data_IF_368614172515
#
_entry.id   IF_368614172515
#
_cell.length_a   1.000
_cell.length_b   1.000
_cell.length_c   1.000
_cell.angle_alpha   90.00
_cell.angle_beta   90.00
_cell.angle_gamma   90.00
#
_symmetry.space_group_name_H-M   'P 1'
#
loop_
_entity.id
_entity.type
_entity.pdbx_description
1 polymer ?
#
# COMPACT_ATOMS: atom_id res chain seq x y z
N UNK A 1 18.09 -40.47 -8.21
CA UNK A 1 17.29 -39.75 -6.74
C UNK A 1 17.19 -38.40 -7.10
N UNK A 2 16.47 -37.91 -7.48
CA UNK A 2 16.14 -35.65 -7.25
C UNK A 2 15.38 -36.24 -6.24
N UNK A 3 15.68 -35.74 -5.02
CA UNK A 3 14.57 -34.82 -4.27
C UNK A 3 14.51 -33.52 -4.21
N UNK A 4 12.90 -33.90 -4.81
CA UNK A 4 11.89 -32.10 -4.72
C UNK A 4 11.75 -31.76 -3.36
N UNK A 5 12.53 -30.34 -2.99
CA UNK A 5 12.08 -29.92 -2.05
C UNK A 5 11.04 -28.71 -2.45
N UNK A 6 10.24 -29.26 -1.61
CA UNK A 6 8.57 -28.29 -1.59
C UNK A 6 8.95 -27.26 -0.56
N UNK A 7 9.06 -25.90 -1.29
CA UNK A 7 9.38 -24.86 -0.44
C UNK A 7 7.54 -24.72 -0.23
N UNK A 8 7.51 -24.85 1.26
CA UNK A 8 5.68 -25.09 1.81
C UNK A 8 6.06 -23.29 1.62
N UNK A 9 5.73 -22.51 1.32
CA UNK A 9 5.43 -20.92 1.40
C UNK A 9 4.34 -20.79 2.54
N UNK A 10 5.12 -21.07 3.66
CA UNK A 10 4.16 -20.83 4.77
C UNK A 10 3.24 -19.44 4.74
N UNK A 11 2.03 -19.03 4.73
CA UNK A 11 1.23 -18.42 4.43
C UNK A 11 1.30 -17.34 5.74
N UNK A 12 1.99 -17.05 6.45
CA UNK A 12 2.40 -16.25 7.63
C UNK A 12 1.34 -14.89 7.15
N UNK A 13 -0.02 -15.26 7.92
CA UNK A 13 -0.91 -14.41 8.41
C UNK A 13 -0.59 -13.37 9.32
N UNK A 14 -0.09 -12.42 8.67
CA UNK A 14 0.16 -11.18 9.95
C UNK A 14 -0.59 -10.74 10.70
N UNK A 15 -0.27 -11.60 12.15
CA UNK A 15 -1.76 -11.23 12.66
C UNK A 15 -1.54 -9.77 12.97
N UNK A 16 -2.27 -8.85 12.59
CA UNK A 16 -2.68 -7.11 12.77
C UNK A 16 -2.60 -7.39 14.50
N UNK A 17 -1.35 -7.10 15.29
CA UNK A 17 -1.75 -6.78 16.52
C UNK A 17 -2.60 -5.65 17.29
N UNK A 18 -3.26 -6.55 18.17
CA UNK A 18 -4.41 -5.91 19.25
C UNK A 18 -4.09 -4.26 19.51
N UNK A 19 -4.09 -3.14 18.71
CA UNK A 19 -4.07 -2.06 19.50
C UNK A 19 -5.33 -1.02 18.94
N UNK A 20 -6.50 -1.53 18.92
CA UNK A 20 -7.24 -1.07 18.45
C UNK A 20 -7.12 0.53 18.76
N UNK A 21 -6.21 1.79 18.13
CA UNK A 21 -6.90 3.10 17.63
C UNK A 21 -8.09 2.62 16.61
N UNK A 22 -8.99 3.02 16.66
CA UNK A 22 -9.99 2.63 15.31
C UNK A 22 -9.58 3.83 14.18
N UNK A 23 -8.19 3.60 13.65
CA UNK A 23 -7.91 4.69 12.37
C UNK A 23 -7.66 3.88 11.14
N UNK A 24 -8.67 3.91 10.38
CA UNK A 24 -8.50 3.24 9.10
C UNK A 24 -8.13 4.80 8.38
N UNK A 25 -7.13 4.08 7.56
CA UNK A 25 -6.26 4.93 6.39
C UNK A 25 -7.13 4.37 4.74
N UNK A 26 -7.06 5.70 4.24
CA UNK A 26 -7.97 5.35 2.99
C UNK A 26 -6.49 6.39 2.27
N UNK A 27 -6.68 5.92 0.58
CA UNK A 27 -6.01 6.41 -0.47
C UNK A 27 -7.49 7.71 -0.82
N UNK A 28 -7.49 8.22 -0.74
CA UNK A 28 -8.78 10.00 -0.83
C UNK A 28 -10.04 9.23 -1.04
N UNK A 29 -10.29 8.32 -0.22
CA UNK A 29 -11.67 8.10 0.24
C UNK A 29 -11.42 6.75 -0.22
N UNK A 30 -10.39 6.44 -0.81
CA UNK A 30 -10.87 4.34 -1.00
C UNK A 30 -10.26 4.00 -0.05
N UNK A 31 -11.22 2.47 0.14
CA UNK A 31 -10.63 1.82 1.36
C UNK A 31 -9.90 0.34 1.13
N UNK A 32 -8.83 0.12 1.80
CA UNK A 32 -8.61 -0.98 1.58
C UNK A 32 -9.58 -2.71 0.88
N UNK A 33 -8.50 -3.37 0.01
CA UNK A 33 -9.37 -4.04 -1.04
C UNK A 33 -9.88 -3.56 -2.20
N UNK A 34 -10.15 -1.99 -2.29
CA UNK A 34 -10.89 -1.50 -3.33
C UNK A 34 -9.96 -1.80 -4.91
N UNK A 35 -11.17 -1.84 -5.67
CA UNK A 35 -10.27 -1.52 -6.81
C UNK A 35 -10.54 0.22 -7.82
N UNK A 36 -9.53 0.39 -8.08
CA UNK A 36 -9.28 1.97 -8.55
C UNK A 36 -8.68 1.60 -9.52
N UNK A 37 -9.20 2.72 -10.63
CA UNK A 37 -8.75 2.63 -12.29
C UNK A 37 -7.26 3.13 -11.90
N UNK A 38 -6.18 2.88 -13.05
CA UNK A 38 -5.16 3.30 -12.91
C UNK A 38 -5.36 4.87 -12.79
N UNK A 39 -5.89 5.24 -13.68
CA UNK A 39 -5.92 6.97 -13.97
C UNK A 39 -6.85 7.62 -12.93
N UNK A 40 -7.36 7.22 -12.26
CA UNK A 40 -8.27 7.48 -10.91
C UNK A 40 -6.73 7.33 -10.01
N UNK A 41 -6.03 6.33 -9.36
CA UNK A 41 -4.87 6.44 -9.08
C UNK A 41 -3.82 7.55 -9.31
N UNK A 42 -3.73 7.88 -10.75
CA UNK A 42 -2.48 8.66 -10.71
C UNK A 42 -2.58 10.05 -10.89
N UNK A 43 -4.03 10.44 -10.56
CA UNK A 43 -4.91 11.72 -9.92
C UNK A 43 -4.36 11.97 -8.45
N UNK A 44 -4.51 10.86 -7.47
CA UNK A 44 -4.14 10.74 -6.27
C UNK A 44 -3.03 11.15 -5.49
N UNK A 45 -2.96 12.25 -4.52
CA UNK A 45 -2.03 13.01 -4.09
C UNK A 45 -1.12 12.17 -2.58
N UNK A 46 -2.24 12.05 -2.08
CA UNK A 46 -1.87 11.82 -0.50
C UNK A 46 -2.58 10.52 -0.06
N UNK A 47 -2.22 9.89 1.18
CA UNK A 47 -3.14 9.02 2.29
C UNK A 47 -3.62 10.03 3.28
N UNK A 48 -4.67 9.35 3.56
CA UNK A 48 -5.21 10.25 4.61
C UNK A 48 -5.97 9.20 5.44
N UNK A 49 -6.50 9.82 6.95
CA UNK A 49 -6.91 8.88 7.88
C UNK A 49 -8.20 9.55 8.26
N UNK A 50 -8.79 8.41 8.64
CA UNK A 50 -10.44 8.77 9.08
C UNK A 50 -11.02 9.60 10.34
N UNK A 51 -9.90 9.63 11.32
CA UNK A 51 -9.58 10.46 12.41
C UNK A 51 -8.28 11.54 12.16
N UNK A 52 -9.11 12.97 11.79
CA UNK A 52 -8.08 14.32 11.59
C UNK A 52 -6.95 14.60 12.98
N UNK A 53 -6.77 13.81 13.89
CA UNK A 53 -6.34 14.20 15.44
C UNK A 53 -5.07 13.81 14.80
N UNK A 54 -5.00 12.25 14.02
CA UNK A 54 -3.92 11.81 13.21
C UNK A 54 -3.77 12.60 12.07
N UNK A 55 -2.53 12.32 11.95
CA UNK A 55 -1.93 12.48 10.38
C UNK A 55 -0.49 11.02 10.07
N UNK A 56 -0.88 10.95 8.86
CA UNK A 56 0.34 10.05 8.08
C UNK A 56 1.27 10.83 7.76
N UNK A 57 2.43 10.20 8.10
CA UNK A 57 3.89 10.95 8.42
C UNK A 57 5.03 9.81 7.66
N UNK A 58 4.72 8.74 7.06
CA UNK A 58 4.97 7.91 6.27
C UNK A 58 4.51 6.96 5.88
N UNK A 59 4.77 5.99 4.60
CA UNK A 59 4.37 4.43 4.43
C UNK A 59 5.66 4.05 3.34
N UNK A 60 5.47 2.92 3.15
CA UNK A 60 6.00 1.88 1.70
C UNK A 60 4.55 1.60 0.50
N UNK A 61 5.23 1.95 -0.59
CA UNK A 61 4.52 1.26 -1.49
C UNK A 61 5.06 0.53 -2.15
N UNK A 62 4.30 -0.64 -2.54
CA UNK A 62 4.57 -2.12 -2.78
C UNK A 62 4.17 -2.23 -3.64
N UNK A 63 4.90 -2.68 -5.24
CA UNK A 63 3.74 -2.80 -6.32
C UNK A 63 4.36 -4.21 -7.01
N UNK A 64 3.71 -5.15 -6.91
CA UNK A 64 3.72 -6.28 -7.97
C UNK A 64 3.59 -6.68 -8.89
N UNK A 65 4.71 -6.87 -9.30
CA UNK A 65 4.81 -6.90 -11.26
C UNK A 65 5.52 -8.49 -11.46
N UNK A 66 4.62 -9.22 -11.70
CA UNK A 66 5.28 -10.85 -12.63
C UNK A 66 5.67 -11.21 -11.29
N UNK A 67 5.59 -11.43 -10.19
CA UNK A 67 6.75 -11.67 -8.90
C UNK A 67 7.37 -11.18 -8.61
N UNK A 68 7.84 -9.71 -9.20
CA UNK A 68 8.97 -8.82 -8.54
C UNK A 68 8.09 -7.88 -7.32
N UNK A 69 8.83 -7.72 -6.26
CA UNK A 69 8.35 -6.48 -5.88
C UNK A 69 9.01 -5.11 -6.03
N UNK A 70 8.18 -4.09 -6.21
CA UNK A 70 8.81 -2.55 -6.39
C UNK A 70 8.63 -2.21 -5.16
N UNK A 71 9.36 -1.70 -3.97
CA UNK A 71 9.24 -0.82 -2.98
C UNK A 71 9.91 0.39 -3.14
N UNK A 72 9.28 1.77 -2.86
CA UNK A 72 9.25 2.72 -2.71
C UNK A 72 8.53 3.18 -1.20
N UNK A 73 9.36 4.16 -1.02
CA UNK A 73 9.13 4.47 0.56
C UNK A 73 8.80 6.79 0.69
N UNK A 74 8.00 6.75 1.10
CA UNK A 74 7.29 8.24 1.49
C UNK A 74 7.85 8.30 3.25
N UNK A 75 8.27 9.44 3.58
CA UNK A 75 8.46 10.66 5.07
C UNK A 75 7.42 11.13 4.40
N UNK A 76 6.58 11.37 4.10
CA UNK A 76 5.03 12.01 4.06
C UNK A 76 3.77 11.64 4.28
N UNK A 77 2.87 12.06 4.15
CA UNK A 77 1.72 11.17 3.12
C UNK A 77 1.30 11.31 1.95
N UNK A 78 2.45 12.05 1.34
CA UNK A 78 2.55 11.99 -0.34
C UNK A 78 2.65 10.78 -1.24
N UNK A 79 1.67 10.62 -1.66
CA UNK A 79 2.43 9.51 -3.01
C UNK A 79 3.59 10.46 -3.76
N UNK A 80 4.76 9.74 -3.69
CA UNK A 80 6.13 10.80 -4.81
C UNK A 80 5.45 10.75 -6.00
N UNK A 81 6.32 11.19 -6.69
CA UNK A 81 6.42 11.24 -8.21
C UNK A 81 6.54 9.69 -8.86
N UNK A 82 7.94 9.55 -8.28
CA UNK A 82 8.76 7.94 -8.59
C UNK A 82 7.79 7.24 -8.44
N UNK A 83 6.85 6.87 -7.25
CA UNK A 83 5.54 5.96 -7.46
C UNK A 83 4.40 6.28 -8.47
N UNK A 84 4.33 7.42 -8.69
CA UNK A 84 3.26 7.65 -10.33
C UNK A 84 4.12 7.22 -10.94
N UNK A 85 4.94 7.31 -11.09
CA UNK A 85 5.93 6.96 -12.92
C UNK A 85 5.93 5.11 -12.65
N UNK A 86 6.25 5.31 -11.43
CA UNK A 86 6.31 3.00 -10.99
C UNK A 86 5.11 2.54 -12.05
N UNK A 87 3.64 3.63 -10.91
CA UNK A 87 2.30 2.66 -11.08
C UNK A 87 2.08 3.49 -12.99
N UNK A 88 2.66 4.27 -13.68
CA UNK A 88 2.23 4.64 -14.97
C UNK A 88 2.69 3.95 -15.62
N UNK A 89 4.03 3.34 -15.54
CA UNK A 89 4.56 2.61 -16.18
C UNK A 89 3.74 1.19 -16.26
N UNK A 90 2.59 1.08 -15.89
CA UNK A 90 2.02 -0.63 -15.75
C UNK A 90 1.21 -0.26 -16.68
N UNK A 91 0.55 0.49 -17.35
CA UNK A 91 -0.05 0.58 -18.34
C UNK A 91 0.31 0.13 -19.70
N UNK A 92 2.08 0.18 -19.90
CA UNK A 92 2.74 -0.05 -21.06
C UNK A 92 2.98 -1.66 -20.87
N UNK A 93 1.93 -2.23 -19.95
CA UNK A 93 2.43 -3.80 -19.95
C UNK A 93 1.02 -4.49 -20.16
N UNK A 94 1.02 -5.72 -20.77
CA UNK A 94 -0.25 -6.35 -21.40
C UNK A 94 -0.47 -7.00 -19.83
N UNK A 95 -1.12 -6.18 -18.96
CA UNK A 95 -1.63 -6.71 -17.78
C UNK A 95 -3.37 -6.21 -17.52
N UNK A 96 -4.49 -6.75 -16.84
CA UNK A 96 -5.54 -5.85 -16.90
C UNK A 96 -5.73 -5.26 -15.51
N UNK A 97 -5.12 -6.16 -14.81
CA UNK A 97 -5.09 -5.81 -12.83
C UNK A 97 -3.78 -5.58 -12.68
N UNK A 98 -3.58 -5.16 -11.35
CA UNK A 98 -2.45 -5.60 -10.91
C UNK A 98 -2.66 -4.98 -9.33
N UNK A 99 -1.57 -5.61 -8.20
CA UNK A 99 -1.85 -5.05 -7.16
C UNK A 99 -0.84 -4.81 -6.38
N UNK A 100 -1.32 -3.48 -5.53
CA UNK A 100 -0.72 -2.42 -5.13
C UNK A 100 -0.38 -2.60 -3.35
N UNK A 101 0.41 -2.60 -2.45
CA UNK A 101 0.20 -2.40 -1.24
C UNK A 101 0.94 -1.38 -0.68
N UNK A 102 0.23 -0.74 0.47
CA UNK A 102 1.17 0.47 1.62
C UNK A 102 1.09 -0.46 2.76
N UNK A 103 2.57 -0.37 3.45
CA UNK A 103 2.71 -1.04 4.14
C UNK A 103 3.70 -0.17 5.19
N UNK A 104 4.02 -0.45 6.66
CA UNK A 104 4.85 0.28 7.47
C UNK A 104 4.06 2.03 7.66
N UNK A 105 2.57 2.18 7.72
CA UNK A 105 2.07 3.45 7.58
C UNK A 105 2.56 3.96 8.94
N UNK A 106 3.19 4.73 8.91
CA UNK A 106 3.57 5.32 9.91
C UNK A 106 1.99 6.74 10.15
N UNK A 107 1.17 6.91 11.38
CA UNK A 107 0.84 7.93 11.97
C UNK A 107 1.34 8.55 12.97
N UNK A 108 0.76 9.91 13.22
CA UNK A 108 1.41 10.87 14.34
C UNK A 108 0.14 10.86 15.03
N UNK A 109 0.41 10.74 16.83
CA UNK A 109 -0.95 10.88 17.27
C UNK A 109 -1.11 12.35 17.67
N UNK A 110 -2.16 12.63 18.46
CA UNK A 110 -2.30 14.01 18.94
C UNK A 110 -1.35 14.77 20.17
N UNK A 111 -0.72 13.21 20.82
CA UNK A 111 -0.02 13.44 21.65
C UNK A 111 1.73 13.81 21.11
N UNK A 112 2.11 13.78 19.68
CA UNK A 112 3.22 13.63 19.17
C UNK A 112 4.18 12.39 18.54
N UNK A 113 3.60 11.63 19.51
CA UNK A 113 3.98 10.12 19.41
C UNK A 113 4.04 9.56 17.77
N UNK A 114 4.92 8.64 17.44
CA UNK A 114 4.36 8.09 16.11
C UNK A 114 4.29 6.16 16.22
N UNK A 115 2.94 6.14 15.60
CA UNK A 115 2.93 5.03 15.93
C UNK A 115 2.50 3.92 14.07
N UNK A 116 2.93 2.71 14.17
CA UNK A 116 3.08 1.55 13.26
C UNK A 116 1.38 1.49 13.21
N UNK A 117 0.79 1.50 11.96
CA UNK A 117 -0.84 0.97 11.82
C UNK A 117 -1.51 -0.22 11.00
N UNK A 118 0.46 -0.55 10.37
CA UNK A 118 -0.49 -1.76 9.59
C UNK A 118 -0.14 -1.26 7.72
N UNK A 119 -0.75 -1.82 6.87
CA UNK A 119 -1.28 -2.15 5.95
C UNK A 119 -2.48 -2.17 4.57
N UNK A 120 -2.77 -1.71 4.03
CA UNK A 120 -3.25 -1.34 3.24
C UNK A 120 -3.38 -1.93 1.00
N UNK A 121 -4.12 -2.89 0.85
CA UNK A 121 -3.97 -3.25 -0.56
C UNK A 121 -5.26 -2.67 -1.49
N UNK A 122 -4.60 -2.53 -2.36
CA UNK A 122 -5.57 -2.15 -3.82
C UNK A 122 -5.09 -2.74 -4.52
N UNK A 123 -6.52 -3.10 -5.47
CA UNK A 123 -6.21 -3.56 -7.02
C UNK A 123 -6.58 -2.66 -7.98
N UNK A 124 -5.12 -2.26 -8.97
CA UNK A 124 -5.06 -1.10 -9.69
C UNK A 124 -5.86 -2.01 -10.81
N UNK A 125 -6.86 -1.49 -11.56
CA UNK A 125 -7.54 -1.61 -12.81
C UNK A 125 -6.30 -0.96 -14.07
N UNK A 126 -6.43 -1.62 -14.62
CA UNK A 126 -5.17 -1.18 -16.07
C UNK A 126 -6.43 -1.34 -17.24
N UNK A 127 -6.24 -0.28 -18.07
CA UNK A 127 -7.40 -0.04 -19.16
C UNK A 127 -6.61 -0.41 -20.67
#
# INVERSE_FOLDING_TARGET
>A
MRKLILLAIASCIVSITTGQTNIEVFLNGHKGNDTIAIDNFLSLQNLSVSNKNYSVVGFQLNIMDRGFLKEFRSSSDKITQEMMNAIEALKNKNMKTTKIFFENIKVKTPEGNVKDIGGLLYIIKIE
#
